data_IF_109274311524
#
_entry.id   IF_109274311524
#
_cell.length_a   1.000
_cell.length_b   1.000
_cell.length_c   1.000
_cell.angle_alpha   90.00
_cell.angle_beta   90.00
_cell.angle_gamma   90.00
#
_symmetry.space_group_name_H-M   'P 1'
#
loop_
_entity.id
_entity.type
_entity.pdbx_description
1 polymer ?
#
# COMPACT_ATOMS: atom_id res chain seq x y z
N UNK A 1 49.03 -27.76 -63.81
CA UNK A 1 49.30 -29.05 -62.73
C UNK A 1 48.70 -28.83 -61.30
N UNK A 2 48.01 -28.97 -61.04
CA UNK A 2 47.36 -28.27 -59.43
C UNK A 2 48.51 -28.20 -58.17
N UNK A 3 48.03 -26.89 -57.56
CA UNK A 3 47.34 -27.22 -56.09
C UNK A 3 46.81 -26.01 -55.62
N UNK A 4 45.15 -26.47 -54.71
CA UNK A 4 45.00 -25.33 -54.47
C UNK A 4 45.52 -25.42 -52.57
N UNK A 5 45.43 -24.18 -52.14
CA UNK A 5 45.21 -23.86 -50.38
C UNK A 5 44.36 -22.83 -50.25
N UNK A 6 43.04 -23.22 -49.36
CA UNK A 6 42.49 -22.27 -48.80
C UNK A 6 42.68 -21.69 -47.83
N UNK A 7 42.09 -20.35 -47.51
CA UNK A 7 41.70 -20.28 -46.04
C UNK A 7 40.12 -18.94 -46.24
N UNK A 8 39.64 -19.73 -45.26
CA UNK A 8 38.23 -19.16 -44.81
C UNK A 8 37.86 -17.95 -45.19
N UNK A 9 36.60 -17.08 -45.47
CA UNK A 9 35.81 -16.58 -45.14
C UNK A 9 35.43 -16.43 -43.78
N UNK A 10 35.33 -15.21 -42.98
CA UNK A 10 35.01 -14.97 -41.76
C UNK A 10 33.89 -14.19 -42.12
N UNK A 11 32.22 -13.84 -41.92
CA UNK A 11 31.58 -13.08 -41.86
C UNK A 11 31.61 -12.31 -40.55
N UNK A 12 32.10 -11.29 -40.79
CA UNK A 12 31.39 -10.12 -39.17
C UNK A 12 30.20 -9.99 -39.32
N UNK A 13 29.93 -10.68 -38.63
CA UNK A 13 28.48 -10.33 -37.65
C UNK A 13 28.53 -8.79 -36.83
N UNK A 14 28.43 -7.40 -37.57
CA UNK A 14 28.58 -6.32 -36.85
C UNK A 14 26.90 -6.50 -36.56
N UNK A 15 27.02 -6.91 -35.17
CA UNK A 15 25.98 -6.96 -34.15
C UNK A 15 25.10 -5.53 -34.32
N UNK A 16 24.10 -5.61 -35.13
CA UNK A 16 22.76 -4.26 -34.85
C UNK A 16 23.00 -3.78 -33.53
N UNK A 17 23.62 -2.79 -32.81
CA UNK A 17 23.58 -2.21 -31.85
C UNK A 17 22.27 -1.49 -31.45
N UNK A 18 21.31 -2.29 -31.09
CA UNK A 18 19.66 -2.23 -30.63
C UNK A 18 19.84 -1.22 -29.75
N UNK A 19 19.90 0.08 -29.49
CA UNK A 19 18.96 1.03 -28.89
C UNK A 19 18.36 0.50 -27.96
N UNK A 20 18.67 0.00 -27.20
CA UNK A 20 17.62 -0.52 -25.89
C UNK A 20 17.34 0.85 -25.35
N UNK A 21 16.52 1.67 -25.92
CA UNK A 21 15.38 2.30 -24.80
C UNK A 21 14.60 1.33 -23.80
N UNK A 22 15.53 1.47 -22.44
CA UNK A 22 14.95 1.06 -21.43
C UNK A 22 13.55 2.24 -21.42
N UNK A 23 12.41 1.41 -21.52
CA UNK A 23 11.64 2.48 -21.57
C UNK A 23 11.92 2.63 -19.69
N UNK A 24 12.10 2.97 -18.70
CA UNK A 24 11.85 3.68 -17.60
C UNK A 24 10.46 3.34 -16.84
N UNK A 25 10.20 1.86 -16.92
CA UNK A 25 8.80 0.88 -16.36
C UNK A 25 8.05 2.60 -15.67
N UNK A 26 7.60 3.20 -15.87
CA UNK A 26 6.12 3.82 -15.53
C UNK A 26 6.05 2.81 -14.10
N UNK A 27 6.57 3.12 -13.25
CA UNK A 27 6.31 2.16 -12.15
C UNK A 27 5.14 2.53 -11.62
N UNK A 28 3.97 1.85 -12.07
CA UNK A 28 2.54 1.89 -11.66
C UNK A 28 2.60 2.05 -10.51
N UNK A 29 2.41 3.22 -9.83
CA UNK A 29 2.58 3.83 -8.47
C UNK A 29 1.40 2.83 -7.75
N UNK A 30 2.24 2.03 -7.03
CA UNK A 30 1.68 0.84 -6.72
C UNK A 30 1.05 1.68 -4.72
N UNK A 31 0.20 2.58 -5.49
CA UNK A 31 -0.21 3.41 -4.46
C UNK A 31 -1.06 3.11 -3.70
N UNK A 32 -1.28 2.39 -2.43
CA UNK A 32 -2.43 2.07 -1.76
C UNK A 32 -3.32 3.21 -1.30
N UNK A 33 -4.36 2.69 -0.71
CA UNK A 33 -4.90 3.88 0.10
C UNK A 33 -4.53 3.68 1.13
N UNK A 34 -4.60 5.29 1.96
CA UNK A 34 -4.04 5.16 3.18
C UNK A 34 -5.45 5.70 3.87
N UNK A 35 -5.88 4.76 4.97
CA UNK A 35 -6.73 5.66 5.81
C UNK A 35 -6.27 5.84 7.32
N UNK A 36 -6.33 6.55 7.95
CA UNK A 36 -5.88 7.34 8.97
C UNK A 36 -6.97 7.49 10.30
N UNK A 37 -6.98 7.13 11.50
CA UNK A 37 -7.58 7.18 12.32
C UNK A 37 -6.80 8.72 13.54
N UNK A 38 -7.18 9.81 13.68
CA UNK A 38 -6.87 10.80 14.46
C UNK A 38 -6.39 10.35 15.85
N UNK A 39 -7.46 10.17 16.50
CA UNK A 39 -7.65 9.60 18.06
C UNK A 39 -6.84 8.41 17.97
N UNK A 40 -5.41 8.20 18.17
CA UNK A 40 -4.70 7.33 18.42
C UNK A 40 -3.45 6.78 17.35
N UNK A 41 -3.38 8.13 16.58
CA UNK A 41 -2.67 7.40 15.03
C UNK A 41 -2.39 6.14 14.92
N UNK A 42 -3.64 5.31 14.68
CA UNK A 42 -3.67 4.46 13.95
C UNK A 42 -3.62 4.77 12.12
N UNK A 43 -2.92 3.93 11.16
CA UNK A 43 -3.05 3.84 9.87
C UNK A 43 -3.08 2.32 9.30
N UNK A 44 -4.37 2.67 8.53
CA UNK A 44 -4.13 0.93 7.54
C UNK A 44 -3.82 1.85 6.08
N UNK A 45 -2.82 1.15 5.30
CA UNK A 45 -2.81 1.41 4.45
C UNK A 45 -3.21 0.01 3.42
N UNK A 46 -4.06 -0.37 2.35
CA UNK A 46 -4.73 -0.96 1.26
C UNK A 46 -4.29 -0.70 0.20
N UNK A 47 -3.08 -2.39 -0.23
CA UNK A 47 -2.67 -2.52 -1.73
C UNK A 47 -3.72 -2.60 -2.91
N UNK A 48 -3.54 -2.31 -3.81
CA UNK A 48 -4.61 -2.75 -5.26
C UNK A 48 -5.19 -4.74 -5.15
N UNK A 49 -3.89 -5.51 -4.38
CA UNK A 49 -4.52 -6.78 -4.44
C UNK A 49 -5.10 -7.21 -3.25
N UNK A 50 -5.52 -6.02 -2.40
CA UNK A 50 -6.46 -6.27 -1.34
C UNK A 50 -5.39 -7.02 -0.29
N UNK A 51 -4.26 -6.95 -0.20
CA UNK A 51 -3.24 -6.78 0.97
C UNK A 51 -2.82 -5.21 1.74
N UNK A 52 -2.75 -4.95 2.50
CA UNK A 52 -2.56 -4.46 3.69
C UNK A 52 -1.09 -4.05 4.78
N UNK A 53 -1.33 -2.69 5.22
CA UNK A 53 -0.22 -2.80 6.30
C UNK A 53 -0.94 -1.70 7.67
N UNK A 54 -1.12 -2.06 9.06
CA UNK A 54 -1.53 -1.36 9.87
C UNK A 54 -0.40 -0.82 10.65
N UNK A 55 -0.61 0.37 10.82
CA UNK A 55 0.37 1.31 11.54
C UNK A 55 -0.15 1.70 12.84
N UNK A 56 0.63 1.53 13.85
CA UNK A 56 -0.07 2.32 15.26
C UNK A 56 1.04 3.29 16.36
N UNK A 57 0.08 4.44 16.61
CA UNK A 57 1.05 5.45 17.33
C UNK A 57 2.68 5.55 16.33
N UNK A 58 3.35 5.69 17.58
CA UNK A 58 5.42 6.05 16.95
C UNK A 58 5.70 4.58 16.79
N UNK A 59 4.96 3.31 17.01
CA UNK A 59 6.28 2.46 17.07
C UNK A 59 6.32 2.15 15.82
N UNK A 60 7.91 1.40 16.25
CA UNK A 60 8.43 0.94 14.54
C UNK A 60 8.38 -0.08 14.27
N UNK A 61 6.72 -0.73 14.42
CA UNK A 61 6.49 -2.06 13.73
C UNK A 61 4.82 -1.68 13.40
N UNK A 62 4.60 -2.88 12.51
CA UNK A 62 3.63 -2.55 10.88
C UNK A 62 3.35 -4.08 10.93
N UNK A 63 1.94 -4.11 10.81
CA UNK A 63 1.08 -5.25 11.35
C UNK A 63 0.83 -5.77 9.58
N UNK A 64 1.36 -6.86 9.27
CA UNK A 64 1.02 -7.30 7.89
C UNK A 64 -0.14 -7.62 7.39
N UNK A 65 -0.95 -7.43 6.52
CA UNK A 65 -2.40 -8.08 6.01
C UNK A 65 -2.31 -8.88 5.11
N UNK A 66 -3.00 -10.29 4.97
CA UNK A 66 -2.71 -10.80 4.16
C UNK A 66 -3.57 -10.72 2.53
N UNK A 67 -3.28 -10.66 1.40
CA UNK A 67 -4.00 -10.34 0.36
C UNK A 67 -5.10 -10.92 -0.06
N UNK A 68 -5.96 -10.31 -0.63
CA UNK A 68 -7.29 -10.34 -0.41
C UNK A 68 -8.08 -10.23 0.68
N UNK A 69 -7.31 -9.84 1.81
CA UNK A 69 -8.02 -9.81 3.35
C UNK A 69 -9.36 -7.87 2.42
N UNK A 70 -9.22 -7.42 1.62
CA UNK A 70 -9.72 -6.38 1.55
C UNK A 70 -10.30 -6.29 -0.23
N UNK A 71 -11.60 -6.12 -0.55
CA UNK A 71 -11.89 -5.72 -2.01
C UNK A 71 -11.52 -4.48 -2.38
N UNK A 72 -10.57 -3.88 -3.02
CA UNK A 72 -9.47 -3.01 -3.28
C UNK A 72 -11.25 -2.02 -3.91
N UNK A 73 -11.13 -2.13 -4.82
CA UNK A 73 -12.39 -1.27 -5.49
C UNK A 73 -13.45 -0.75 -4.71
N UNK A 74 -13.88 -1.36 -3.98
CA UNK A 74 -15.03 -1.23 -2.65
C UNK A 74 -14.86 -0.34 -2.12
N UNK A 75 -13.49 -0.98 -1.47
CA UNK A 75 -13.60 -0.04 -0.14
C UNK A 75 -12.61 1.34 -1.05
N UNK A 76 -12.14 1.39 -1.57
CA UNK A 76 -12.03 2.61 -2.69
C UNK A 76 -13.05 3.45 -3.08
N UNK A 77 -14.54 3.28 -3.43
CA UNK A 77 -15.92 3.37 -3.66
C UNK A 77 -15.95 3.87 -2.34
N UNK A 78 -16.29 2.88 -1.99
CA UNK A 78 -16.62 3.11 -0.28
C UNK A 78 -16.61 5.08 0.52
N UNK A 79 -15.08 5.16 0.24
CA UNK A 79 -14.49 5.71 0.91
C UNK A 79 -14.40 7.35 0.23
N UNK A 80 -14.72 6.98 -1.21
CA UNK A 80 -15.17 8.33 -1.90
C UNK A 80 -16.26 8.91 -1.62
N UNK A 81 -17.71 8.50 -1.21
CA UNK A 81 -18.94 8.09 -0.81
C UNK A 81 -18.65 8.89 0.27
N UNK A 82 -18.37 8.71 1.13
CA UNK A 82 -18.06 8.92 2.43
C UNK A 82 -17.27 10.16 2.94
N UNK A 83 -16.55 10.66 1.78
CA UNK A 83 -15.40 11.98 1.82
C UNK A 83 -16.51 13.04 1.66
N UNK A 84 -16.90 14.27 2.30
CA UNK A 84 -17.72 15.59 2.53
C UNK A 84 -16.36 16.26 1.10
N UNK A 85 -17.21 16.61 0.20
CA UNK A 85 -16.63 17.90 -0.36
C UNK A 85 -15.67 17.75 -1.48
N UNK A 86 -15.31 18.21 -2.72
CA UNK A 86 -14.05 18.37 -3.67
C UNK A 86 -12.75 19.42 -2.17
N UNK A 87 -13.49 20.44 -1.26
CA UNK A 87 -12.18 21.63 -1.01
C UNK A 87 -11.72 20.67 0.21
N UNK A 88 -12.13 19.80 1.24
CA UNK A 88 -11.92 19.64 2.98
C UNK A 88 -10.49 19.17 2.59
N UNK A 89 -9.70 20.42 2.31
CA UNK A 89 -8.11 20.40 2.67
C UNK A 89 -8.36 20.51 3.81
N UNK A 90 -8.68 19.75 4.90
CA UNK A 90 -8.59 20.33 6.25
C UNK A 90 -7.05 21.15 7.02
N UNK A 91 -6.84 21.94 7.63
CA UNK A 91 -5.50 21.62 8.19
C UNK A 91 -5.62 20.91 9.66
N UNK A 92 -4.20 19.93 10.05
CA UNK A 92 -4.13 19.06 10.77
C UNK A 92 -4.68 19.59 11.95
N UNK A 93 -5.81 19.87 12.40
CA UNK A 93 -5.83 20.29 14.04
C UNK A 93 -7.26 20.79 14.18
N UNK A 94 -7.80 19.97 15.00
CA UNK A 94 -9.22 20.37 15.87
C UNK A 94 -10.67 19.93 15.57
N UNK A 95 -10.76 18.89 14.61
CA UNK A 95 -11.87 18.40 14.51
C UNK A 95 -12.00 17.18 14.75
N UNK A 96 -12.90 16.53 15.01
CA UNK A 96 -13.03 14.77 14.92
C UNK A 96 -12.83 14.35 14.00
N UNK A 97 -12.63 13.08 13.10
CA UNK A 97 -12.87 12.68 12.14
C UNK A 97 -12.10 11.61 11.20
N UNK A 98 -11.99 10.55 10.35
CA UNK A 98 -10.90 9.96 9.90
C UNK A 98 -10.39 10.95 8.74
N UNK A 99 -8.98 10.48 8.66
CA UNK A 99 -8.35 10.68 7.29
C UNK A 99 -8.25 9.65 6.13
N UNK A 100 -8.20 10.12 4.77
CA UNK A 100 -7.98 9.26 3.73
C UNK A 100 -7.23 9.65 2.90
N UNK A 101 -5.99 9.23 2.38
CA UNK A 101 -5.16 9.38 1.05
C UNK A 101 -5.44 8.42 -0.28
N UNK A 102 -6.28 9.21 -0.71
CA UNK A 102 -6.53 8.46 -1.98
C UNK A 102 -5.33 8.08 -3.47
N UNK A 103 -5.20 7.00 -3.84
CA UNK A 103 -4.46 6.39 -4.95
C UNK A 103 -4.05 8.01 -5.61
N UNK A 104 -2.63 7.89 -5.99
CA UNK A 104 -2.00 8.92 -6.75
C UNK A 104 -2.23 10.59 -6.50
N UNK A 105 -2.72 10.77 -5.18
CA UNK A 105 -2.74 12.23 -4.45
C UNK A 105 -2.02 11.75 -3.13
N UNK A 106 -1.52 13.21 -2.82
CA UNK A 106 -0.53 13.21 -1.64
C UNK A 106 -1.57 14.04 -0.23
N UNK A 107 -2.77 14.65 -0.95
CA UNK A 107 -3.40 14.97 0.14
C UNK A 107 -4.27 14.36 1.09
N UNK A 108 -4.42 14.40 2.04
CA UNK A 108 -5.34 13.91 3.02
C UNK A 108 -7.17 14.77 3.10
N UNK A 109 -7.48 13.50 2.64
CA UNK A 109 -9.23 14.39 2.53
C UNK A 109 -9.82 13.52 4.19
N UNK A 110 -10.40 14.35 4.70
CA UNK A 110 -11.62 13.99 5.81
C UNK A 110 -12.98 13.38 5.40
N UNK A 111 -12.80 12.64 6.19
CA UNK A 111 -14.74 11.66 6.23
C UNK A 111 -15.32 11.23 7.98
N UNK A 112 -16.19 11.99 7.78
CA UNK A 112 -17.18 11.95 9.58
C UNK A 112 -17.66 10.36 10.09
N UNK A 113 -17.14 9.46 8.86
CA UNK A 113 -17.70 7.90 8.86
C UNK A 113 -16.62 6.96 9.51
N UNK A 114 -16.46 7.29 10.91
CA UNK A 114 -15.73 6.71 12.01
C UNK A 114 -15.71 4.99 12.00
N UNK A 115 -17.39 5.00 11.96
CA UNK A 115 -17.25 2.89 11.43
C UNK A 115 -16.89 2.17 10.42
N UNK A 116 -16.94 3.01 9.17
CA UNK A 116 -16.05 2.21 8.36
C UNK A 116 -14.77 2.64 8.13
N UNK A 117 -13.89 3.20 9.06
CA UNK A 117 -12.35 3.47 9.00
C UNK A 117 -12.42 2.63 10.20
N UNK A 118 -12.85 2.18 11.82
CA UNK A 118 -13.06 1.18 12.48
C UNK A 118 -13.03 -0.13 11.90
N UNK A 119 -14.15 -0.44 11.04
CA UNK A 119 -14.55 -1.54 10.18
C UNK A 119 -13.37 -2.40 9.24
N UNK A 120 -12.39 -1.40 8.64
CA UNK A 120 -11.74 -1.73 7.84
C UNK A 120 -10.06 -1.79 8.79
N UNK A 121 -10.37 -1.27 10.02
CA UNK A 121 -8.93 -1.57 10.84
C UNK A 121 -9.12 -3.23 11.44
N UNK A 122 -10.46 -3.46 11.85
CA UNK A 122 -10.65 -4.51 12.37
C UNK A 122 -10.62 -5.82 11.21
N UNK A 123 -11.18 -5.48 9.86
CA UNK A 123 -10.73 -6.54 8.95
C UNK A 123 -9.21 -6.74 8.64
N UNK A 124 -8.49 -5.61 8.73
CA UNK A 124 -7.37 -5.85 8.51
C UNK A 124 -6.16 -6.37 9.70
N UNK A 125 -6.55 -6.54 10.91
CA UNK A 125 -6.41 -7.11 12.44
C UNK A 125 -6.68 -8.44 12.00
N UNK A 126 -7.72 -8.89 11.20
CA UNK A 126 -8.54 -10.26 11.53
C UNK A 126 -7.89 -11.13 10.08
N UNK A 127 -7.39 -10.44 9.10
CA UNK A 127 -6.64 -10.66 8.29
C UNK A 127 -4.93 -11.11 8.44
N UNK A 128 -4.55 -10.26 9.31
CA UNK A 128 -3.30 -10.24 9.76
C UNK A 128 -2.33 -11.35 9.59
N UNK A 129 -0.92 -11.39 8.58
CA UNK A 129 0.22 -12.38 9.05
C UNK A 129 0.59 -12.78 10.02
N UNK A 130 1.15 -14.07 10.36
CA UNK A 130 1.90 -14.03 11.69
C UNK A 130 3.15 -13.14 11.51
N UNK A 131 3.46 -12.67 12.60
CA UNK A 131 5.06 -11.69 12.34
C UNK A 131 5.93 -12.36 11.81
N UNK A 132 6.73 -11.92 11.01
CA UNK A 132 8.24 -12.32 10.73
C UNK A 132 8.92 -12.82 11.99
N UNK A 133 8.94 -11.83 12.85
CA UNK A 133 9.99 -12.15 14.52
C UNK A 133 9.20 -12.05 15.56
N UNK A 134 9.71 -12.82 15.93
CA UNK A 134 9.55 -13.75 17.45
C UNK A 134 8.76 -12.60 18.73
N UNK A 135 7.54 -12.45 18.35
CA UNK A 135 6.97 -11.56 19.21
C UNK A 135 6.65 -12.57 20.54
N UNK A 136 6.96 -12.04 21.72
CA UNK A 136 6.50 -12.68 22.72
C UNK A 136 4.94 -11.98 23.12
N UNK A 137 3.92 -13.18 22.60
CA UNK A 137 2.47 -12.94 23.22
C UNK A 137 1.49 -12.29 22.02
N UNK A 138 1.32 -12.56 20.90
CA UNK A 138 0.54 -12.29 20.03
C UNK A 138 -1.08 -11.07 20.75
N UNK A 139 -1.13 -11.97 22.10
CA UNK A 139 -2.55 -10.92 22.97
C UNK A 139 -2.02 -10.27 23.58
N UNK A 140 -0.75 -9.65 23.79
CA UNK A 140 -0.54 -8.27 24.60
C UNK A 140 -0.46 -7.15 22.96
N UNK A 141 0.24 -7.60 21.93
CA UNK A 141 0.03 -6.52 20.76
C UNK A 141 -1.12 -6.33 20.61
N UNK A 142 -2.07 -7.05 20.61
CA UNK A 142 -3.55 -7.04 20.13
C UNK A 142 -4.01 -6.33 20.86
N UNK A 143 -3.90 -6.58 22.38
CA UNK A 143 -4.48 -5.33 23.37
C UNK A 143 -4.13 -3.88 23.45
N UNK A 144 -3.31 -3.79 23.11
CA UNK A 144 -2.14 -2.43 22.81
C UNK A 144 -2.60 -1.68 21.74
N UNK A 145 -2.96 -2.53 20.42
CA UNK A 145 -3.22 -2.30 18.96
C UNK A 145 -4.93 -1.41 19.06
N UNK A 146 -5.87 -2.70 19.91
CA UNK A 146 -7.14 -2.27 19.75
C UNK A 146 -7.50 -1.00 21.10
N UNK A 147 -6.78 -0.95 22.12
CA UNK A 147 -6.28 0.20 23.07
C UNK A 147 -6.19 1.29 21.99
N UNK A 148 -5.13 1.07 21.35
CA UNK A 148 -5.03 2.46 20.50
C UNK A 148 -5.70 3.15 19.18
N UNK A 149 -6.47 1.83 18.56
CA UNK A 149 -7.30 2.23 17.20
C UNK A 149 -8.52 2.11 16.89
N UNK A 150 -8.94 1.75 19.07
CA UNK A 150 -10.06 1.92 19.26
C UNK A 150 -11.48 1.23 18.53
N UNK A 151 -10.44 0.31 17.80
CA UNK A 151 -12.01 -1.49 17.41
C UNK A 151 -12.10 -2.30 18.31
N UNK A 152 -13.12 -3.07 18.05
CA UNK A 152 -13.25 -4.11 19.50
C UNK A 152 -12.52 -5.50 18.80
#
# INVERSE_FOLDING_TARGET
MFRLTAVAVIPLFAASAATATALADGEASNAGLVVSLPPGGCTLLVHPDGSGSIHYGAAPRTVQVAAQAFDFDRVLQSLRESVQGEDAEAPAGTQPGAGVVFPGTNVVRRFDDMALARSLLETGWKSRLPPTDLWHGNDEAHAVIQRTCGFD
#
